data_IF_983888173886
#
_entry.id   IF_983888173886
#
_cell.length_a   1.000
_cell.length_b   1.000
_cell.length_c   1.000
_cell.angle_alpha   90.00
_cell.angle_beta   90.00
_cell.angle_gamma   90.00
#
_symmetry.space_group_name_H-M   'P 1'
#
loop_
_entity.id
_entity.type
_entity.pdbx_description
1 polymer ?
#
# COMPACT_ATOMS: atom_id res chain seq x y z
N UNK A 1 9.43 -3.21 54.86
CA UNK A 1 9.69 -4.59 55.08
C UNK A 1 8.83 -5.91 54.31
N UNK A 2 7.04 -4.94 54.45
CA UNK A 2 6.21 -5.94 54.06
C UNK A 2 6.45 -6.19 52.59
N UNK A 3 6.40 -5.55 52.00
CA UNK A 3 6.03 -5.45 50.32
C UNK A 3 7.12 -6.57 49.59
N UNK A 4 8.45 -6.88 50.30
CA UNK A 4 9.64 -7.28 49.92
C UNK A 4 9.40 -8.60 49.95
N UNK A 5 8.38 -9.21 50.99
CA UNK A 5 7.96 -10.44 51.11
C UNK A 5 6.74 -11.19 50.34
N UNK A 6 5.83 -10.29 49.93
CA UNK A 6 5.08 -9.95 49.10
C UNK A 6 5.82 -10.25 47.54
N UNK A 7 6.69 -9.64 47.30
CA UNK A 7 7.49 -9.60 45.90
C UNK A 7 8.24 -10.61 45.73
N UNK A 8 8.59 -11.61 46.78
CA UNK A 8 9.36 -12.95 46.73
C UNK A 8 8.34 -13.92 46.75
N UNK A 9 7.14 -13.93 47.24
CA UNK A 9 6.38 -14.69 47.22
C UNK A 9 5.69 -15.09 45.63
N UNK A 10 5.45 -13.70 45.04
CA UNK A 10 5.30 -13.43 43.39
C UNK A 10 6.01 -14.41 42.25
N UNK A 11 7.01 -13.92 42.61
CA UNK A 11 8.30 -14.65 41.88
C UNK A 11 8.45 -15.86 42.48
N UNK A 12 8.28 -16.44 43.40
CA UNK A 12 8.39 -17.76 43.58
C UNK A 12 6.85 -18.28 43.35
N UNK A 13 5.64 -18.16 43.04
CA UNK A 13 4.84 -18.39 42.47
C UNK A 13 4.72 -18.56 40.59
N UNK A 14 5.66 -17.57 40.51
CA UNK A 14 5.64 -17.79 39.20
C UNK A 14 7.07 -18.82 38.29
N UNK A 15 7.66 -18.49 39.18
CA UNK A 15 8.91 -19.87 38.86
C UNK A 15 8.23 -21.63 39.19
N UNK A 16 7.18 -21.74 40.09
CA UNK A 16 6.79 -22.64 40.06
C UNK A 16 5.46 -23.27 38.94
N UNK A 17 4.93 -22.08 38.27
CA UNK A 17 4.07 -22.99 37.22
C UNK A 17 4.88 -22.63 36.09
N UNK A 18 5.59 -22.80 35.71
CA UNK A 18 6.71 -23.05 34.52
C UNK A 18 7.02 -24.10 34.01
N UNK A 19 6.18 -25.41 34.39
CA UNK A 19 6.81 -26.54 33.56
C UNK A 19 5.34 -27.44 33.78
N UNK A 20 4.88 -27.03 32.57
CA UNK A 20 4.34 -28.35 31.43
C UNK A 20 4.75 -28.13 29.77
N UNK A 21 5.52 -29.28 29.91
CA UNK A 21 5.64 -29.11 28.20
C UNK A 21 4.70 -30.12 27.89
N UNK A 22 4.16 -29.62 26.99
CA UNK A 22 3.35 -30.39 26.14
C UNK A 22 3.64 -31.59 24.92
N UNK A 23 2.96 -32.45 24.84
CA UNK A 23 4.01 -33.60 23.99
C UNK A 23 3.44 -33.06 22.16
N UNK A 24 4.52 -33.42 21.45
CA UNK A 24 4.04 -33.45 19.95
C UNK A 24 3.59 -34.41 19.20
N UNK A 25 2.26 -33.45 18.79
CA UNK A 25 1.53 -34.31 17.81
C UNK A 25 2.14 -35.23 16.54
N UNK A 26 2.56 -36.38 16.63
CA UNK A 26 3.23 -36.79 15.45
C UNK A 26 2.44 -36.77 13.97
N UNK A 27 2.82 -36.51 12.89
CA UNK A 27 1.69 -36.25 11.72
C UNK A 27 1.55 -38.04 11.24
N UNK A 28 0.77 -38.51 11.39
CA UNK A 28 -0.19 -39.42 10.85
C UNK A 28 -0.56 -39.01 9.16
N UNK A 29 0.34 -39.75 8.64
CA UNK A 29 -0.21 -40.05 7.24
C UNK A 29 -1.25 -40.22 6.84
N UNK A 30 -1.96 -39.43 6.30
CA UNK A 30 -3.73 -40.37 5.48
C UNK A 30 -3.42 -40.33 4.31
N UNK A 31 -4.05 -41.27 3.95
CA UNK A 31 -3.74 -42.25 2.57
C UNK A 31 -4.59 -41.24 1.78
N UNK A 32 -4.19 -40.64 0.45
CA UNK A 32 -5.08 -40.32 -0.43
C UNK A 32 -5.83 -41.18 -1.59
N UNK A 33 -6.59 -41.13 -1.73
CA UNK A 33 -7.41 -42.42 -2.90
C UNK A 33 -7.41 -41.09 -4.39
N UNK A 34 -6.67 -41.49 -5.49
CA UNK A 34 -6.74 -40.79 -6.17
C UNK A 34 -8.60 -41.10 -6.96
N UNK A 35 -8.65 -39.79 -7.71
CA UNK A 35 -9.74 -40.33 -8.70
C UNK A 35 -9.66 -39.34 -9.69
N UNK A 36 -9.80 -39.96 -11.15
CA UNK A 36 -9.50 -39.76 -12.39
C UNK A 36 -9.96 -38.41 -12.88
N UNK A 37 -9.25 -37.69 -13.49
CA UNK A 37 -10.14 -36.21 -14.47
C UNK A 37 -10.63 -36.98 -15.48
N UNK A 38 -12.33 -35.99 -15.44
CA UNK A 38 -13.13 -36.14 -16.76
C UNK A 38 -12.45 -35.14 -18.06
N UNK A 39 -12.86 -36.09 -19.02
CA UNK A 39 -12.30 -35.77 -20.45
C UNK A 39 -13.39 -34.23 -20.97
N UNK A 40 -12.67 -33.59 -21.41
CA UNK A 40 -14.33 -32.08 -22.11
C UNK A 40 -14.24 -32.38 -23.62
N UNK A 41 -15.50 -33.12 -23.91
CA UNK A 41 -15.44 -33.31 -25.42
C UNK A 41 -15.96 -31.95 -26.17
N UNK A 42 -16.19 -31.81 -27.72
CA UNK A 42 -17.10 -30.81 -28.43
C UNK A 42 -16.50 -29.56 -28.59
N UNK A 43 -16.42 -29.14 -29.11
CA UNK A 43 -16.10 -27.72 -30.24
C UNK A 43 -17.45 -27.08 -30.67
N UNK A 44 -17.54 -25.53 -30.53
CA UNK A 44 -19.22 -24.90 -31.76
C UNK A 44 -17.85 -23.40 -32.20
N UNK A 45 -18.22 -23.96 -33.41
CA UNK A 45 -17.23 -22.31 -33.87
C UNK A 45 -18.14 -21.25 -33.75
N UNK A 46 -16.71 -20.75 -33.65
CA UNK A 46 -17.24 -18.54 -33.25
C UNK A 46 -17.59 -18.10 -34.54
N UNK A 47 -18.88 -16.74 -34.44
CA UNK A 47 -18.81 -16.12 -35.90
C UNK A 47 -17.89 -15.11 -35.86
N UNK A 48 -17.13 -14.68 -36.84
CA UNK A 48 -16.76 -13.83 -37.40
C UNK A 48 -16.73 -12.33 -36.43
N UNK A 49 -16.22 -11.29 -35.73
CA UNK A 49 -16.46 -10.16 -35.78
C UNK A 49 -16.92 -9.20 -36.61
N UNK A 50 -17.13 -8.65 -37.45
CA UNK A 50 -16.90 -7.46 -38.70
C UNK A 50 -16.10 -6.43 -37.22
N UNK A 51 -15.42 -6.31 -37.72
CA UNK A 51 -14.59 -5.18 -37.29
C UNK A 51 -15.23 -3.98 -37.29
N UNK A 52 -15.75 -2.86 -36.35
CA UNK A 52 -15.59 -1.43 -36.90
C UNK A 52 -14.70 -0.79 -36.23
N UNK A 53 -14.02 0.56 -36.71
CA UNK A 53 -12.67 1.04 -36.46
C UNK A 53 -13.39 1.56 -35.67
N UNK A 54 -12.28 1.82 -34.16
CA UNK A 54 -12.46 2.21 -32.61
C UNK A 54 -11.20 3.17 -32.76
N UNK A 55 -12.03 4.55 -33.18
CA UNK A 55 -11.26 5.43 -32.95
C UNK A 55 -10.66 6.02 -31.19
N UNK A 56 -9.13 5.88 -31.66
CA UNK A 56 -8.32 6.34 -30.80
C UNK A 56 -8.61 7.63 -30.07
N UNK A 57 -8.40 7.56 -28.93
CA UNK A 57 -8.18 9.43 -28.26
C UNK A 57 -6.86 9.63 -28.37
N UNK A 58 -6.68 10.73 -29.46
CA UNK A 58 -5.65 11.86 -30.01
C UNK A 58 -5.82 12.59 -29.00
N UNK A 59 -4.34 12.18 -27.68
CA UNK A 59 -3.80 13.46 -26.57
C UNK A 59 -3.30 14.30 -27.50
N UNK A 60 -4.38 15.48 -27.67
CA UNK A 60 -3.88 16.64 -28.46
C UNK A 60 -3.27 17.78 -27.61
N UNK A 61 -1.86 17.29 -28.04
CA UNK A 61 -1.10 18.55 -27.07
C UNK A 61 -1.66 20.01 -27.98
N UNK A 62 -2.11 20.63 -26.95
CA UNK A 62 -2.68 22.11 -26.98
C UNK A 62 -1.36 22.45 -27.31
N UNK A 63 -1.76 23.29 -28.73
CA UNK A 63 -0.72 24.06 -29.33
C UNK A 63 0.06 25.58 -28.13
N UNK A 64 1.02 25.78 -27.68
CA UNK A 64 1.04 27.10 -27.39
C UNK A 64 0.36 28.08 -28.43
N UNK A 65 -0.25 29.15 -27.95
CA UNK A 65 -1.40 30.20 -28.10
C UNK A 65 -0.22 30.84 -29.13
N UNK A 66 0.17 30.91 -30.66
CA UNK A 66 0.92 31.65 -31.34
C UNK A 66 -0.04 32.98 -31.35
N UNK A 67 0.28 34.01 -31.37
CA UNK A 67 -0.04 35.50 -31.63
C UNK A 67 -1.22 35.35 -32.21
N UNK A 68 -2.04 36.26 -30.80
CA UNK A 68 -3.36 36.85 -31.30
C UNK A 68 -2.75 38.40 -31.69
N UNK A 69 -3.44 38.95 -32.42
CA UNK A 69 -3.20 40.43 -33.04
C UNK A 69 -3.19 41.38 -31.71
N UNK A 70 -2.64 42.62 -31.06
CA UNK A 70 -2.13 42.85 -30.21
C UNK A 70 -2.95 44.19 -30.15
N UNK A 71 -4.92 43.49 -29.60
CA UNK A 71 -5.40 45.17 -29.60
C UNK A 71 -4.92 46.44 -28.72
N UNK A 72 -4.68 46.84 -29.30
CA UNK A 72 -4.07 48.05 -27.90
C UNK A 72 -5.28 48.51 -27.36
N UNK A 73 -5.71 47.92 -26.20
CA UNK A 73 -6.50 48.37 -24.80
C UNK A 73 -6.06 49.45 -24.25
N UNK A 74 -5.97 50.53 -24.48
CA UNK A 74 -5.36 51.85 -23.58
C UNK A 74 -6.01 51.26 -21.89
N UNK A 75 -5.32 50.50 -21.08
CA UNK A 75 -5.27 50.64 -20.05
C UNK A 75 -4.82 51.71 -19.03
N UNK A 76 -5.86 52.10 -17.99
CA UNK A 76 -5.60 52.86 -17.20
C UNK A 76 -4.07 52.54 -15.95
N UNK A 77 -3.37 53.54 -16.02
CA UNK A 77 -2.41 53.55 -14.98
C UNK A 77 -3.10 52.61 -13.33
N UNK A 78 -1.80 51.78 -12.90
CA UNK A 78 -2.75 51.17 -11.70
C UNK A 78 -2.40 51.93 -10.78
N UNK A 79 -3.32 52.63 -10.20
CA UNK A 79 -2.99 53.44 -8.99
C UNK A 79 -1.88 52.65 -7.69
N UNK A 80 -1.02 52.93 -7.37
CA UNK A 80 -0.11 52.24 -6.14
C UNK A 80 -0.89 51.66 -5.15
N UNK A 81 -1.08 50.24 -4.79
CA UNK A 81 -1.60 49.91 -4.22
C UNK A 81 -0.66 49.35 -2.73
N UNK A 82 -0.75 51.03 -1.67
CA UNK A 82 0.50 50.32 -0.84
C UNK A 82 0.34 48.47 -0.22
N UNK A 83 1.09 47.60 -0.53
CA UNK A 83 1.23 46.68 0.25
C UNK A 83 1.02 46.31 1.71
N UNK A 84 0.40 45.85 2.39
CA UNK A 84 0.45 45.78 3.48
C UNK A 84 1.81 45.44 4.34
N UNK A 85 2.56 46.06 4.96
CA UNK A 85 3.72 45.49 5.61
C UNK A 85 3.18 44.03 6.59
N UNK A 86 3.43 42.77 6.27
CA UNK A 86 3.28 41.72 7.24
C UNK A 86 4.08 41.59 8.37
N UNK A 87 3.49 42.37 9.67
CA UNK A 87 4.12 41.40 10.49
C UNK A 87 4.50 40.62 10.92
N UNK A 88 6.01 40.02 10.95
CA UNK A 88 6.33 38.84 11.26
C UNK A 88 5.50 38.32 12.48
N UNK A 89 4.66 37.23 11.93
CA UNK A 89 3.97 36.57 13.17
C UNK A 89 5.15 36.22 13.77
N UNK A 90 5.32 35.46 15.30
CA UNK A 90 6.23 34.50 15.79
C UNK A 90 6.18 32.99 15.56
N UNK A 91 7.24 32.81 14.83
CA UNK A 91 7.35 31.24 14.29
C UNK A 91 7.60 30.41 15.47
N UNK A 92 7.14 29.45 15.46
CA UNK A 92 6.55 28.03 16.43
C UNK A 92 7.21 27.25 15.48
N UNK A 93 7.88 26.05 15.89
CA UNK A 93 8.49 24.93 15.19
C UNK A 93 7.56 24.25 14.89
N UNK A 94 6.06 24.29 15.72
CA UNK A 94 5.29 22.76 15.22
C UNK A 94 4.02 24.07 14.20
N UNK A 95 4.62 24.87 13.97
CA UNK A 95 3.49 25.98 12.74
C UNK A 95 4.00 24.95 11.60
N UNK A 96 2.43 25.15 10.51
CA UNK A 96 2.70 24.27 9.48
C UNK A 96 3.93 24.83 8.62
N UNK A 97 3.64 26.55 8.22
CA UNK A 97 4.37 26.75 7.27
C UNK A 97 6.04 26.17 7.81
N UNK A 98 6.46 25.95 8.85
CA UNK A 98 8.05 25.51 9.32
C UNK A 98 7.96 24.51 8.62
N UNK A 99 7.16 23.45 9.40
CA UNK A 99 6.97 21.96 8.76
C UNK A 99 6.94 21.84 7.60
N UNK A 100 6.73 22.76 6.45
CA UNK A 100 6.41 22.38 5.13
C UNK A 100 7.59 22.91 4.35
N UNK A 101 8.60 23.52 5.13
CA UNK A 101 9.93 23.98 4.76
C UNK A 101 10.97 22.98 5.04
N UNK A 102 10.82 22.04 5.50
CA UNK A 102 11.76 20.55 6.22
C UNK A 102 11.53 19.93 5.49
N UNK A 103 12.65 19.02 5.07
CA UNK A 103 13.05 17.98 4.24
C UNK A 103 12.65 17.21 5.25
N UNK A 104 11.72 15.91 4.99
CA UNK A 104 11.35 14.45 5.82
C UNK A 104 11.94 13.41 4.83
N UNK A 105 13.25 13.28 4.33
CA UNK A 105 13.66 12.16 3.28
C UNK A 105 13.15 10.86 3.80
N UNK A 106 12.49 9.67 3.27
CA UNK A 106 11.88 8.36 3.72
C UNK A 106 13.00 7.66 3.61
N UNK A 107 12.60 6.29 4.29
CA UNK A 107 13.92 5.90 4.74
C UNK A 107 13.25 4.27 3.94
N UNK A 108 13.77 3.18 3.87
CA UNK A 108 13.81 1.67 3.46
C UNK A 108 13.19 1.22 5.05
N UNK A 109 11.73 0.34 4.53
CA UNK A 109 11.55 -0.25 5.08
C UNK A 109 11.90 -1.86 5.17
N UNK A 110 12.37 -2.28 6.61
CA UNK A 110 12.84 -3.52 6.24
C UNK A 110 11.97 -4.68 7.35
N UNK A 111 11.81 -5.78 7.15
CA UNK A 111 11.10 -6.57 7.24
C UNK A 111 12.42 -7.43 8.52
N UNK A 112 11.87 -7.48 9.56
CA UNK A 112 12.58 -7.66 10.91
C UNK A 112 12.37 -9.33 11.38
N UNK A 113 10.73 -9.42 11.20
CA UNK A 113 10.26 -10.94 11.52
C UNK A 113 8.95 -10.85 11.20
N UNK A 114 8.81 -11.97 10.72
CA UNK A 114 7.63 -12.35 10.38
C UNK A 114 6.94 -13.33 11.83
N UNK A 115 5.77 -13.11 11.78
CA UNK A 115 4.78 -13.29 13.30
C UNK A 115 3.82 -14.59 12.79
N UNK A 116 3.25 -15.39 13.63
CA UNK A 116 2.36 -16.29 12.80
C UNK A 116 1.12 -15.86 12.09
N UNK A 117 0.51 -15.82 11.36
CA UNK A 117 -0.25 -16.01 10.36
C UNK A 117 -1.66 -15.40 11.05
N UNK A 118 -2.53 -14.59 10.96
CA UNK A 118 -4.39 -14.81 11.51
C UNK A 118 -4.75 -14.82 10.42
N UNK A 119 -6.44 -15.30 10.40
CA UNK A 119 -7.42 -16.07 9.76
C UNK A 119 -7.19 -15.25 8.56
N UNK A 120 -6.79 -14.11 8.63
CA UNK A 120 -7.52 -13.50 7.10
C UNK A 120 -5.64 -12.65 6.39
N UNK A 121 -4.91 -12.31 7.83
CA UNK A 121 -3.83 -11.72 7.19
C UNK A 121 -2.74 -12.53 7.95
N UNK A 122 -1.38 -11.88 6.84
CA UNK A 122 0.12 -12.09 7.52
C UNK A 122 0.55 -11.19 8.28
N UNK A 123 1.46 -11.44 9.60
CA UNK A 123 2.04 -10.63 10.59
C UNK A 123 3.18 -10.23 10.01
N UNK A 124 3.69 -9.22 10.37
CA UNK A 124 5.11 -8.45 10.20
C UNK A 124 5.61 -7.64 11.18
N UNK A 125 6.73 -7.52 12.05
CA UNK A 125 7.28 -6.73 12.29
C UNK A 125 7.83 -5.49 11.58
N UNK A 126 8.12 -4.92 11.02
CA UNK A 126 8.66 -3.83 9.94
C UNK A 126 9.24 -2.67 10.77
N UNK A 127 10.25 -2.53 10.00
CA UNK A 127 10.96 -0.88 11.05
C UNK A 127 11.37 0.01 9.52
N UNK A 128 11.92 1.18 9.97
CA UNK A 128 12.50 2.27 8.80
C UNK A 128 13.00 3.34 9.77
N UNK A 129 13.53 4.32 9.84
CA UNK A 129 14.75 4.99 10.07
C UNK A 129 13.75 6.33 9.88
N UNK A 130 14.13 7.11 11.28
CA UNK A 130 12.89 8.69 10.84
C UNK A 130 13.86 9.59 11.72
N UNK A 131 14.65 10.38 11.44
CA UNK A 131 15.80 11.88 11.94
C UNK A 131 16.77 11.24 12.73
N UNK A 132 17.54 9.62 12.06
CA UNK A 132 18.20 8.80 12.92
C UNK A 132 17.48 7.81 14.19
N UNK A 133 16.47 7.93 14.13
CA UNK A 133 15.25 7.16 15.18
C UNK A 133 15.09 5.62 14.43
N UNK A 134 15.26 4.75 14.81
CA UNK A 134 14.51 3.33 14.37
C UNK A 134 13.04 3.18 14.88
N UNK A 135 12.47 3.61 14.06
CA UNK A 135 10.98 2.91 14.50
C UNK A 135 10.53 1.56 14.03
N UNK A 136 9.89 0.55 14.93
CA UNK A 136 9.42 -0.60 14.97
C UNK A 136 7.57 -0.70 14.81
N UNK A 137 7.35 -1.28 13.93
CA UNK A 137 5.54 -1.11 14.03
C UNK A 137 5.44 -2.78 12.96
N UNK A 138 3.61 -2.78 13.64
CA UNK A 138 3.41 -4.44 13.43
C UNK A 138 3.04 -4.48 12.08
N UNK A 139 3.25 -4.85 11.13
CA UNK A 139 2.25 -4.29 9.63
C UNK A 139 1.73 -6.02 9.37
N UNK A 140 -0.11 -5.53 8.86
CA UNK A 140 -0.84 -6.87 8.48
C UNK A 140 -1.07 -6.21 6.68
N UNK A 141 -1.11 -7.89 6.29
CA UNK A 141 -1.23 -7.88 4.92
C UNK A 141 -2.38 -8.78 4.99
N UNK A 142 -3.31 -8.51 3.89
CA UNK A 142 -4.34 -9.80 3.94
C UNK A 142 -3.58 -10.93 3.14
N UNK A 143 -3.90 -11.87 3.33
CA UNK A 143 -3.68 -13.39 2.95
C UNK A 143 -4.46 -13.12 1.70
N UNK A 144 -3.17 -13.54 0.84
CA UNK A 144 -3.58 -14.37 -0.71
C UNK A 144 -4.96 -14.94 -0.83
N UNK A 145 -4.54 -16.11 0.25
CA UNK A 145 -5.67 -17.05 -0.39
C UNK A 145 -7.12 -17.27 -0.32
N UNK A 146 -7.50 -16.36 -0.01
CA UNK A 146 -8.87 -16.16 -0.11
C UNK A 146 -9.67 -14.97 -0.64
N UNK A 147 -9.08 -14.34 -1.74
CA UNK A 147 -9.52 -13.18 -2.49
C UNK A 147 -10.15 -14.51 -3.86
N UNK A 148 -11.28 -14.90 -3.42
CA UNK A 148 -11.51 -15.97 -4.32
C UNK A 148 -11.78 -14.78 -5.96
N UNK A 149 -11.79 -16.16 -6.67
CA UNK A 149 -11.89 -15.87 -8.54
C UNK A 149 -13.27 -15.45 -8.24
N UNK A 150 -14.41 -15.42 -7.52
CA UNK A 150 -15.54 -14.58 -7.90
C UNK A 150 -15.06 -13.32 -8.30
N UNK A 151 -14.50 -11.92 -7.06
CA UNK A 151 -14.33 -10.99 -7.23
C UNK A 151 -13.87 -10.25 -8.28
N UNK A 152 -13.04 -11.04 -9.36
CA UNK A 152 -12.42 -10.53 -10.10
C UNK A 152 -13.15 -11.54 -11.66
N UNK A 153 -14.25 -11.59 -11.27
CA UNK A 153 -15.36 -12.19 -12.28
C UNK A 153 -16.48 -10.55 -12.56
N UNK A 154 -16.49 -9.68 -11.58
CA UNK A 154 -17.45 -8.64 -11.66
C UNK A 154 -16.71 -7.26 -12.56
N UNK A 155 -15.28 -7.28 -12.40
CA UNK A 155 -14.34 -6.21 -12.77
C UNK A 155 -14.22 -6.48 -13.92
N UNK A 156 -14.53 -5.32 -15.45
CA UNK A 156 -14.14 -5.61 -16.94
C UNK A 156 -12.39 -5.71 -16.10
N UNK A 157 -11.62 -6.48 -16.96
CA UNK A 157 -10.92 -6.75 -17.62
C UNK A 157 -9.91 -5.94 -18.80
N UNK A 158 -9.02 -5.20 -18.23
CA UNK A 158 -8.25 -4.08 -19.52
C UNK A 158 -7.75 -4.69 -20.83
N UNK A 159 -7.91 -5.15 -21.80
CA UNK A 159 -7.73 -5.83 -22.75
C UNK A 159 -5.60 -5.71 -22.74
N UNK A 160 -5.01 -6.79 -22.88
CA UNK A 160 -3.86 -6.55 -22.86
C UNK A 160 -3.21 -5.76 -24.29
N UNK A 161 -2.14 -4.91 -24.00
CA UNK A 161 -1.31 -4.13 -25.17
C UNK A 161 -0.52 -5.52 -25.38
N UNK A 162 -0.09 -6.04 -26.56
CA UNK A 162 0.87 -6.80 -27.06
C UNK A 162 2.46 -6.79 -27.18
N UNK A 163 3.06 -7.40 -26.81
CA UNK A 163 4.33 -7.58 -26.17
C UNK A 163 4.82 -7.31 -27.45
N UNK A 164 5.97 -5.95 -27.62
CA UNK A 164 6.75 -5.67 -28.34
C UNK A 164 8.08 -5.93 -28.11
N UNK A 165 8.39 -7.27 -28.17
CA UNK A 165 9.73 -8.14 -28.32
C UNK A 165 10.02 -9.02 -29.76
N UNK A 166 10.38 -7.92 -30.91
CA UNK A 166 10.84 -8.69 -31.78
C UNK A 166 11.46 -7.71 -33.07
N UNK A 167 12.35 -6.52 -32.73
CA UNK A 167 12.94 -6.29 -33.85
C UNK A 167 14.53 -6.93 -34.24
#
# INVERSE_FOLDING_TARGET
MRYWLFWLILVCLFLVAGDKAGPTPAPTAVSQTTLSPPTPTLALSLPTPTSLPVLLPTYASTPLPADAPIATSTTPSPTPTVSPTVTPLPTHPLMIGVMRQQSYPGSELIFEQTLDDGINYDRYIVSYLSESNKIYQQQRRRAAANFGHAWCAWWPQPLAIGDVRNV
#
